data_IF_577093876125
#
_entry.id   IF_577093876125
#
_cell.length_a   1.000
_cell.length_b   1.000
_cell.length_c   1.000
_cell.angle_alpha   90.00
_cell.angle_beta   90.00
_cell.angle_gamma   90.00
#
_symmetry.space_group_name_H-M   'P 1'
#
loop_
_entity.id
_entity.type
_entity.pdbx_description
1 polymer ?
#
# COMPACT_ATOMS: atom_id res chain seq x y z
N UNK A 1 -28.52 9.30 -8.33
CA UNK A 1 -29.12 9.07 -9.25
C UNK A 1 -28.38 8.12 -10.01
N UNK A 2 -28.24 7.26 -9.90
CA UNK A 2 -27.50 5.98 -10.88
C UNK A 2 -28.54 4.87 -11.21
N UNK A 3 -29.41 5.04 -12.99
CA UNK A 3 -29.73 4.14 -13.24
C UNK A 3 -29.33 2.99 -13.06
N UNK A 4 -30.46 1.54 -13.05
CA UNK A 4 -30.83 0.61 -13.56
C UNK A 4 -29.12 -0.32 -13.98
N UNK A 5 -28.41 -0.94 -12.99
CA UNK A 5 -27.38 -1.97 -13.99
C UNK A 5 -28.22 -2.83 -14.84
N UNK A 6 -28.63 -3.04 -16.00
CA UNK A 6 -28.74 -4.12 -17.04
C UNK A 6 -27.06 -4.53 -17.04
N UNK A 7 -26.96 -5.81 -16.87
CA UNK A 7 -25.84 -6.74 -17.04
C UNK A 7 -25.67 -6.63 -18.31
N UNK A 8 -24.88 -5.14 -19.06
CA UNK A 8 -23.98 -5.19 -19.92
C UNK A 8 -22.21 -5.55 -19.52
N UNK A 9 -21.88 -6.78 -20.83
CA UNK A 9 -20.44 -6.73 -20.55
C UNK A 9 -20.38 -5.65 -21.13
N UNK A 10 -19.42 -4.60 -20.50
CA UNK A 10 -19.06 -3.16 -21.01
C UNK A 10 -17.68 -4.01 -21.90
N UNK A 11 -17.77 -4.05 -23.05
CA UNK A 11 -16.81 -4.15 -24.23
C UNK A 11 -16.05 -2.68 -24.40
N UNK A 12 -14.94 -2.43 -23.40
CA UNK A 12 -14.10 -1.50 -23.66
C UNK A 12 -13.16 -1.56 -25.21
N UNK A 13 -13.50 -0.38 -25.51
CA UNK A 13 -13.17 -0.49 -27.17
C UNK A 13 -11.61 -0.31 -26.72
N UNK A 14 -10.67 -1.50 -27.61
CA UNK A 14 -9.35 -1.35 -27.91
C UNK A 14 -9.35 0.15 -28.39
N UNK A 15 -9.18 0.80 -28.78
CA UNK A 15 -9.43 1.64 -29.93
C UNK A 15 -8.99 3.11 -29.29
N UNK A 16 -8.83 3.01 -27.63
CA UNK A 16 -8.39 4.40 -27.05
C UNK A 16 -7.54 4.01 -26.37
N UNK A 17 -6.67 3.17 -26.66
CA UNK A 17 -5.02 2.78 -25.77
C UNK A 17 -3.99 3.56 -26.33
N UNK A 18 -4.35 3.79 -27.60
CA UNK A 18 -2.54 3.96 -28.12
C UNK A 18 -3.14 5.57 -28.77
N UNK A 19 -2.67 6.75 -28.86
CA UNK A 19 -2.67 7.66 -29.33
C UNK A 19 -2.11 7.51 -31.20
N UNK A 20 -2.51 7.33 -31.91
CA UNK A 20 -1.99 7.42 -33.70
C UNK A 20 -1.42 8.91 -34.10
N UNK A 21 -0.96 9.13 -33.45
CA UNK A 21 -0.63 10.68 -33.82
C UNK A 21 -0.91 11.87 -32.76
N UNK A 22 -0.35 12.76 -32.39
CA UNK A 22 -0.13 13.38 -31.32
C UNK A 22 -0.25 14.86 -32.31
N UNK A 23 0.31 15.02 -33.52
CA UNK A 23 -0.39 15.93 -34.35
C UNK A 23 -1.16 16.15 -35.21
N UNK A 24 -2.29 15.10 -35.29
CA UNK A 24 -3.53 15.32 -35.83
C UNK A 24 -4.05 16.19 -35.56
N UNK A 25 -4.89 17.12 -36.37
CA UNK A 25 -5.99 18.10 -35.47
C UNK A 25 -6.92 17.38 -35.47
N UNK A 26 -7.81 17.59 -34.06
CA UNK A 26 -8.88 17.08 -33.79
C UNK A 26 -8.73 16.38 -32.82
N UNK A 27 -8.05 15.55 -32.74
CA UNK A 27 -7.92 14.41 -31.47
C UNK A 27 -7.47 14.81 -29.95
N UNK A 28 -8.29 15.27 -29.09
CA UNK A 28 -8.54 15.67 -27.73
C UNK A 28 -7.49 14.28 -26.70
N UNK A 29 -6.34 14.87 -26.66
CA UNK A 29 -5.68 14.17 -25.35
C UNK A 29 -6.18 13.55 -24.31
N UNK A 30 -7.32 13.74 -23.82
CA UNK A 30 -8.41 13.62 -23.18
C UNK A 30 -9.36 11.79 -23.29
N UNK A 31 -9.18 11.62 -24.92
CA UNK A 31 -9.83 10.55 -25.02
C UNK A 31 -8.70 9.45 -25.39
N UNK A 32 -7.77 9.36 -24.68
CA UNK A 32 -6.90 8.69 -24.89
C UNK A 32 -6.20 7.99 -23.87
N UNK A 33 -6.13 6.45 -22.92
CA UNK A 33 -6.23 6.78 -21.84
C UNK A 33 -4.07 6.53 -21.25
N UNK A 34 -3.21 6.34 -22.74
CA UNK A 34 -1.91 6.34 -21.90
C UNK A 34 -1.13 7.75 -21.82
N UNK A 35 -1.66 8.86 -22.85
CA UNK A 35 -1.15 10.11 -22.57
C UNK A 35 -1.44 11.25 -21.73
N UNK A 36 -2.79 10.87 -21.30
CA UNK A 36 -3.99 10.89 -19.91
C UNK A 36 -3.04 10.46 -18.62
N UNK A 37 -3.17 9.43 -18.47
CA UNK A 37 -1.85 8.45 -17.44
C UNK A 37 -1.09 9.55 -17.12
N UNK A 38 -0.06 9.63 -18.19
CA UNK A 38 1.63 10.55 -18.08
C UNK A 38 1.31 11.70 -18.06
N UNK A 39 0.18 12.50 -18.25
CA UNK A 39 -0.52 14.16 -17.83
C UNK A 39 -0.85 13.59 -15.95
N UNK A 40 -1.11 13.05 -15.54
CA UNK A 40 -1.98 12.81 -13.96
C UNK A 40 -0.39 12.30 -13.34
N UNK A 41 0.62 11.55 -13.92
CA UNK A 41 1.61 11.44 -13.09
C UNK A 41 2.34 12.18 -12.80
N UNK A 42 2.42 13.52 -14.16
CA UNK A 42 3.14 14.32 -13.84
C UNK A 42 2.51 15.82 -12.86
N UNK A 43 1.04 15.28 -12.95
CA UNK A 43 0.34 16.59 -12.39
C UNK A 43 0.13 15.72 -10.28
N UNK A 44 0.67 14.97 -10.49
CA UNK A 44 0.46 14.20 -9.21
C UNK A 44 2.22 14.46 -8.43
N UNK A 45 3.14 14.52 -9.38
CA UNK A 45 4.43 14.66 -8.68
C UNK A 45 5.44 15.66 -8.37
N UNK A 46 4.07 16.82 -9.34
CA UNK A 46 4.81 18.72 -9.35
C UNK A 46 3.85 18.60 -8.00
N UNK A 47 2.43 17.93 -7.69
CA UNK A 47 1.81 18.76 -6.74
C UNK A 47 2.46 18.30 -5.38
N UNK A 48 2.85 16.98 -5.07
CA UNK A 48 3.50 16.08 -4.37
C UNK A 48 4.91 16.73 -3.50
N UNK A 49 5.49 17.55 -4.50
CA UNK A 49 6.33 17.72 -4.65
C UNK A 49 6.16 19.48 -4.32
N UNK A 50 5.40 20.16 -4.62
CA UNK A 50 5.14 21.90 -4.10
C UNK A 50 5.00 21.50 -2.89
N UNK A 51 3.80 20.46 -2.41
CA UNK A 51 3.41 20.63 -1.14
C UNK A 51 4.55 20.16 0.11
N UNK A 52 4.92 19.29 -0.74
CA UNK A 52 6.64 18.65 0.61
C UNK A 52 7.27 19.92 0.58
N UNK A 53 7.77 20.82 -0.27
CA UNK A 53 8.43 21.93 0.07
C UNK A 53 7.36 22.86 0.61
N UNK A 54 6.54 23.71 1.01
CA UNK A 54 5.38 23.92 1.67
C UNK A 54 5.71 23.30 2.88
N UNK A 55 5.44 22.19 3.04
CA UNK A 55 5.40 21.45 4.27
C UNK A 55 6.77 21.49 4.91
N UNK A 56 7.82 21.26 4.04
CA UNK A 56 9.09 21.36 4.70
C UNK A 56 9.91 22.57 6.10
N UNK A 57 9.45 23.00 5.98
CA UNK A 57 9.62 24.34 7.23
C UNK A 57 8.86 24.13 8.76
N UNK A 58 8.05 23.09 8.36
CA UNK A 58 7.02 22.53 9.10
C UNK A 58 7.98 21.34 9.83
N UNK A 59 9.00 20.49 9.25
CA UNK A 59 9.26 19.51 9.56
C UNK A 59 8.73 18.47 9.79
N UNK A 60 7.93 18.05 8.72
CA UNK A 60 7.06 16.96 8.58
C UNK A 60 7.76 15.72 7.28
N UNK A 61 8.02 14.69 7.18
CA UNK A 61 8.03 14.14 6.33
C UNK A 61 7.32 14.29 5.02
N UNK A 62 8.23 13.48 3.71
CA UNK A 62 7.97 14.01 2.62
C UNK A 62 6.22 13.28 2.36
N UNK A 63 6.49 12.03 2.99
CA UNK A 63 5.18 11.00 2.64
C UNK A 63 3.77 11.67 3.03
N UNK A 64 3.65 12.77 4.19
CA UNK A 64 2.63 13.13 4.61
C UNK A 64 2.09 14.26 3.47
N UNK A 65 3.10 15.26 2.79
CA UNK A 65 2.71 15.65 1.46
C UNK A 65 2.52 14.73 1.07
N UNK A 66 2.76 13.65 0.38
CA UNK A 66 2.02 12.90 -0.78
C UNK A 66 1.10 12.51 -0.49
N UNK A 67 0.57 11.79 0.61
CA UNK A 67 -0.60 11.82 0.96
C UNK A 67 -1.99 12.52 1.28
N UNK A 68 -1.85 13.59 1.92
CA UNK A 68 -2.17 14.68 1.39
C UNK A 68 -2.59 15.26 -0.15
N UNK A 69 -1.94 15.50 -0.53
CA UNK A 69 -2.21 15.22 -2.24
C UNK A 69 -2.99 14.17 -2.39
N UNK A 70 -2.72 13.27 -2.52
CA UNK A 70 -3.79 12.24 -2.67
C UNK A 70 -5.32 12.37 -2.20
N UNK A 71 -5.25 12.90 -1.12
CA UNK A 71 -6.84 13.45 -0.18
C UNK A 71 -7.08 14.37 -1.12
N UNK A 72 -6.40 15.72 -1.30
CA UNK A 72 -7.15 16.43 -1.60
C UNK A 72 -7.50 16.55 -3.60
N UNK A 73 -6.49 15.56 -3.97
CA UNK A 73 -6.88 14.93 -5.71
C UNK A 73 -7.57 13.97 -5.86
N UNK A 74 -7.99 13.14 -4.63
CA UNK A 74 -9.07 12.14 -4.87
C UNK A 74 -10.49 12.90 -4.90
N UNK A 75 -11.05 11.58 -4.07
CA UNK A 75 -12.92 12.07 -4.15
C UNK A 75 -13.64 13.00 -3.23
N UNK A 76 -12.36 12.97 -1.88
CA UNK A 76 -12.37 13.39 -0.40
C UNK A 76 -12.29 14.96 -1.06
N UNK A 77 -11.64 15.42 -2.22
CA UNK A 77 -11.08 16.52 -2.10
C UNK A 77 -11.79 17.90 -3.43
N UNK A 78 -10.98 17.44 -4.24
CA UNK A 78 -11.57 18.10 -5.89
C UNK A 78 -12.50 16.99 -6.39
N UNK A 79 -12.55 16.06 -6.07
CA UNK A 79 -14.33 15.09 -6.70
C UNK A 79 -15.30 15.45 -6.24
N UNK A 80 -15.54 16.31 -5.57
CA UNK A 80 -16.89 17.13 -4.76
C UNK A 80 -16.96 18.31 -6.28
N UNK A 81 -16.23 18.69 -6.81
CA UNK A 81 -16.32 19.31 -7.88
C UNK A 81 -17.38 19.07 -9.17
N UNK A 82 -18.36 19.69 -9.43
CA UNK A 82 -18.90 19.35 -10.88
C UNK A 82 -17.99 18.99 -12.01
N UNK A 83 -18.19 18.10 -12.74
CA UNK A 83 -16.68 17.57 -13.83
C UNK A 83 -15.50 17.26 -13.69
N UNK A 84 -15.13 17.65 -12.37
CA UNK A 84 -13.50 16.80 -12.00
C UNK A 84 -13.42 15.56 -12.81
N UNK A 85 -14.39 14.84 -12.06
CA UNK A 85 -13.94 12.97 -12.52
C UNK A 85 -14.17 12.61 -14.05
N UNK A 86 -14.68 14.01 -14.82
CA UNK A 86 -14.72 13.46 -16.34
C UNK A 86 -13.78 13.69 -17.01
N UNK A 87 -12.69 15.26 -16.40
CA UNK A 87 -11.62 15.55 -17.03
C UNK A 87 -10.27 15.20 -16.73
N UNK A 88 -10.27 14.77 -15.05
CA UNK A 88 -9.20 13.99 -14.66
C UNK A 88 -9.15 12.70 -14.42
N UNK A 89 -10.67 11.73 -14.18
CA UNK A 89 -10.63 10.70 -13.79
C UNK A 89 -11.42 9.77 -14.63
N UNK A 90 -11.46 9.97 -15.73
CA UNK A 90 -12.51 8.94 -16.66
C UNK A 90 -12.54 7.81 -16.41
N UNK A 91 -13.57 7.37 -16.63
CA UNK A 91 -13.90 5.53 -16.03
C UNK A 91 -12.67 4.83 -17.30
N UNK A 92 -12.23 5.09 -18.07
CA UNK A 92 -11.57 4.18 -18.72
C UNK A 92 -10.13 3.76 -18.29
N UNK A 93 -9.47 4.90 -17.57
CA UNK A 93 -8.21 5.05 -16.77
C UNK A 93 -7.78 4.44 -15.40
N UNK A 94 -9.57 3.84 -14.73
CA UNK A 94 -9.46 3.62 -13.94
C UNK A 94 -8.26 1.99 -13.70
N UNK A 95 -8.72 1.03 -15.08
CA UNK A 95 -7.79 -0.05 -15.02
C UNK A 95 -6.56 -0.11 -15.58
N UNK A 96 -5.97 0.95 -16.30
CA UNK A 96 -4.66 0.97 -16.27
C UNK A 96 -3.94 1.61 -14.68
N UNK A 97 -4.76 2.81 -13.76
CA UNK A 97 -4.21 3.58 -12.86
C UNK A 97 -4.32 1.92 -11.64
N UNK A 98 -5.22 1.28 -11.42
CA UNK A 98 -5.22 -0.11 -11.34
C UNK A 98 -4.24 -0.70 -11.04
N UNK A 99 -3.99 -1.36 -12.28
CA UNK A 99 -2.83 -1.86 -12.90
C UNK A 99 -1.87 -1.57 -12.56
N UNK A 100 -1.46 -0.43 -12.48
CA UNK A 100 0.00 0.33 -12.44
C UNK A 100 0.11 0.60 -11.12
N UNK A 101 -0.95 0.69 -10.23
CA UNK A 101 -0.74 1.51 -8.85
C UNK A 101 -0.48 -0.53 -8.18
N UNK A 102 -1.14 -1.30 -8.56
CA UNK A 102 -0.73 -2.90 -7.63
C UNK A 102 0.68 -3.36 -8.40
N UNK A 103 1.24 -2.92 -9.29
CA UNK A 103 2.25 -3.24 -10.06
C UNK A 103 3.83 -2.35 -9.40
N UNK A 104 3.71 -1.50 -8.59
CA UNK A 104 4.07 -0.01 -8.28
C UNK A 104 4.18 -0.33 -6.25
N UNK A 105 2.66 -0.97 -6.26
CA UNK A 105 2.61 -1.46 -4.37
C UNK A 105 4.09 -2.77 -4.67
N UNK A 106 3.69 -3.80 -5.26
CA UNK A 106 4.41 -4.78 -5.30
C UNK A 106 5.70 -4.38 -5.34
N UNK A 107 6.54 -3.72 -6.32
CA UNK A 107 7.78 -3.20 -6.24
C UNK A 107 8.32 -2.96 -5.17
N UNK A 108 7.54 -1.39 -4.93
CA UNK A 108 7.86 -0.90 -3.16
C UNK A 108 7.90 -1.63 -2.44
N UNK A 109 6.92 -2.47 -2.11
CA UNK A 109 7.31 -3.72 -0.91
C UNK A 109 8.51 -4.27 -1.06
N UNK A 110 9.01 -4.74 -2.20
CA UNK A 110 9.85 -5.56 -3.07
C UNK A 110 11.75 -4.52 -2.55
N UNK A 111 11.21 -4.02 -2.78
CA UNK A 111 12.61 -2.46 -2.78
C UNK A 111 12.88 -2.35 -1.35
N UNK A 112 11.61 -2.54 -0.54
CA UNK A 112 11.65 -2.21 0.80
C UNK A 112 12.23 -3.64 1.44
N UNK A 113 11.75 -4.64 1.15
CA UNK A 113 12.16 -6.29 1.05
C UNK A 113 13.61 -6.02 1.31
N UNK A 114 14.64 -5.80 0.79
CA UNK A 114 15.69 -5.70 -0.27
C UNK A 114 16.56 -4.90 0.84
N UNK A 115 16.18 -3.69 1.32
CA UNK A 115 16.80 -2.88 2.17
C UNK A 115 16.57 -3.29 3.67
N UNK A 116 15.45 -4.40 4.10
CA UNK A 116 15.81 -5.03 5.53
C UNK A 116 16.85 -5.93 5.47
N UNK A 117 17.83 -5.48 6.36
CA UNK A 117 18.43 -7.10 7.03
C UNK A 117 17.76 -7.70 8.10
N UNK A 118 17.91 -9.18 7.82
CA UNK A 118 16.81 -10.06 8.66
C UNK A 118 18.15 -10.25 9.99
N UNK A 119 19.09 -10.02 10.14
CA UNK A 119 20.42 -10.04 10.50
C UNK A 119 19.76 -9.58 12.23
N UNK A 120 19.15 -8.30 11.96
CA UNK A 120 18.41 -7.62 13.31
C UNK A 120 17.24 -8.55 13.63
N UNK A 121 16.60 -9.81 13.29
CA UNK A 121 15.77 -10.47 14.29
C UNK A 121 16.09 -11.08 15.08
N UNK A 122 17.60 -11.28 15.52
CA UNK A 122 17.83 -12.28 16.55
C UNK A 122 17.62 -11.59 17.36
N UNK A 123 17.02 -12.05 18.78
CA UNK A 123 16.98 -11.87 19.93
C UNK A 123 15.95 -11.27 20.25
N UNK A 124 15.37 -10.33 19.44
CA UNK A 124 13.77 -9.41 19.91
C UNK A 124 12.38 -10.24 20.04
N UNK A 125 12.94 -11.08 19.69
CA UNK A 125 11.54 -11.76 19.14
C UNK A 125 10.34 -12.19 20.22
N UNK A 126 10.43 -12.09 21.54
CA UNK A 126 9.32 -11.73 22.82
C UNK A 126 8.65 -10.58 22.80
N UNK A 127 9.77 -9.17 22.50
CA UNK A 127 9.60 -7.85 22.54
C UNK A 127 8.87 -7.45 21.81
N UNK A 128 9.36 -8.13 20.18
CA UNK A 128 8.33 -7.81 19.18
C UNK A 128 7.20 -8.38 18.81
N UNK A 129 6.85 -9.80 19.70
CA UNK A 129 5.58 -10.25 19.66
C UNK A 129 4.53 -9.25 20.57
N UNK A 130 5.49 -8.97 21.76
CA UNK A 130 5.08 -8.05 22.55
C UNK A 130 3.76 -7.20 22.42
N UNK A 131 4.81 -6.48 21.66
CA UNK A 131 4.31 -4.80 20.71
C UNK A 131 3.49 -5.57 19.60
N UNK A 132 3.96 -6.71 19.02
CA UNK A 132 2.69 -6.69 17.76
C UNK A 132 1.37 -7.12 18.35
N UNK A 133 1.37 -7.74 18.93
CA UNK A 133 0.43 -8.62 19.92
C UNK A 133 -1.00 -6.71 20.92
N UNK A 134 0.60 -5.77 21.19
CA UNK A 134 -0.10 -5.26 22.07
C UNK A 134 -0.94 -4.45 21.41
N UNK A 135 -0.07 -3.88 20.18
CA UNK A 135 -0.94 -2.34 19.11
C UNK A 135 -1.85 -3.53 18.53
N UNK A 136 -2.13 -4.47 18.17
CA UNK A 136 -3.39 -5.46 17.23
C UNK A 136 -4.51 -5.45 18.11
N UNK A 137 -4.27 -5.25 19.49
CA UNK A 137 -5.35 -5.26 20.49
C UNK A 137 -6.29 -4.14 20.75
N UNK A 138 -5.29 -3.21 20.94
CA UNK A 138 -5.39 -2.33 21.26
C UNK A 138 -6.20 -1.17 19.84
N UNK A 139 -5.90 -1.45 18.84
CA UNK A 139 -6.57 -0.89 17.73
C UNK A 139 -7.55 -1.25 17.52
N UNK A 140 -7.51 -2.85 17.51
CA UNK A 140 -8.86 -3.55 17.92
C UNK A 140 -10.37 -2.77 18.23
N UNK A 141 -9.81 -2.93 19.54
CA UNK A 141 -10.46 -2.90 20.94
C UNK A 141 -11.19 -1.23 20.84
N UNK A 142 -10.23 -0.50 20.30
CA UNK A 142 -10.41 0.93 19.90
C UNK A 142 -11.51 1.04 18.95
N UNK A 143 -10.98 0.45 17.70
CA UNK A 143 -12.17 0.36 16.92
C UNK A 143 -13.32 0.19 17.28
N UNK A 144 -13.55 -1.15 17.84
CA UNK A 144 -14.39 -1.31 17.97
C UNK A 144 -15.45 -0.52 19.36
N UNK A 145 -15.27 -0.16 20.06
CA UNK A 145 -15.62 0.98 20.92
C UNK A 145 -15.85 2.67 20.18
N UNK A 146 -15.58 2.73 19.21
CA UNK A 146 -15.81 3.86 18.04
C UNK A 146 -16.56 3.73 17.79
N UNK A 147 -16.98 2.61 17.45
CA UNK A 147 -18.14 2.00 16.60
C UNK A 147 -19.50 2.14 17.15
N UNK A 148 -19.13 1.00 18.46
CA UNK A 148 -20.43 1.68 18.74
C UNK A 148 -20.47 2.74 19.93
N UNK A 149 -19.66 3.81 20.16
CA UNK A 149 -19.83 5.26 21.06
C UNK A 149 -20.05 5.96 19.59
N UNK A 150 -19.31 6.01 18.44
CA UNK A 150 -20.17 7.32 17.81
C UNK A 150 -21.19 6.94 16.68
N UNK A 151 -21.57 5.52 17.08
CA UNK A 151 -22.81 4.92 16.45
C UNK A 151 -22.86 4.51 15.03
N UNK A 152 -21.80 4.17 14.59
CA UNK A 152 -21.13 4.23 13.58
C UNK A 152 -22.09 2.95 12.57
N UNK A 153 -23.06 3.23 11.48
CA UNK A 153 -24.15 2.10 11.37
C UNK A 153 -23.43 1.78 9.78
N UNK A 154 -23.70 0.66 9.51
CA UNK A 154 -23.60 -0.03 7.78
C UNK A 154 -24.19 1.19 6.74
N UNK A 155 -23.59 1.07 5.71
CA UNK A 155 -24.29 2.28 4.68
C UNK A 155 -25.42 2.24 4.26
N UNK A 156 -26.61 2.70 4.69
CA UNK A 156 -27.79 2.83 4.41
C UNK A 156 -28.01 1.95 2.61
N UNK A 157 -29.06 0.94 3.33
CA UNK A 157 -29.59 0.11 1.83
C UNK A 157 -29.63 0.13 0.72
N UNK A 158 -28.69 1.19 -0.05
CA UNK A 158 -29.37 1.92 -1.23
C UNK A 158 -28.21 1.50 -2.53
N UNK A 159 -27.31 0.65 -1.80
CA UNK A 159 -26.16 -0.38 -3.02
C UNK A 159 -25.77 -1.06 -2.95
N UNK A 160 -26.59 -1.77 -2.07
CA UNK A 160 -26.12 -3.92 -2.37
C UNK A 160 -27.21 -4.61 -1.45
N UNK A 161 -28.48 -5.03 -2.15
CA UNK A 161 -29.61 -5.30 -1.37
C UNK A 161 -29.52 -6.50 -0.17
N UNK A 162 -28.36 -6.85 0.75
CA UNK A 162 -27.95 -7.79 1.45
C UNK A 162 -28.11 -6.42 3.17
N UNK A 163 -29.01 -7.01 3.79
CA UNK A 163 -28.79 -6.41 5.35
C UNK A 163 -27.33 -7.15 6.14
N UNK A 164 -26.66 -6.43 6.07
CA UNK A 164 -25.15 -7.52 6.76
C UNK A 164 -25.75 -6.71 8.21
N UNK A 165 -25.75 -7.86 9.03
CA UNK A 165 -25.78 -7.95 10.58
C UNK A 165 -24.57 -7.00 11.28
N UNK A 166 -25.03 -5.95 11.99
CA UNK A 166 -24.51 -4.44 12.95
C UNK A 166 -23.06 -5.41 13.17
N UNK A 167 -22.85 -6.97 13.88
CA UNK A 167 -21.83 -7.36 14.43
C UNK A 167 -20.89 -7.52 13.56
N UNK A 168 -21.18 -8.25 12.11
CA UNK A 168 -20.36 -8.71 11.04
C UNK A 168 -19.29 -7.24 10.58
N UNK A 169 -20.11 -6.34 10.62
CA UNK A 169 -19.84 -4.79 10.10
C UNK A 169 -18.53 -4.32 11.11
N UNK A 170 -18.67 -4.64 12.08
CA UNK A 170 -17.97 -3.64 13.10
C UNK A 170 -16.51 -4.91 13.09
N UNK A 171 -16.77 -6.36 12.88
CA UNK A 171 -15.31 -7.28 12.95
C UNK A 171 -14.63 -6.89 11.63
N UNK A 172 -15.65 -6.73 10.68
CA UNK A 172 -15.01 -5.96 9.33
C UNK A 172 -14.10 -4.74 9.57
N UNK A 173 -14.73 -3.58 9.99
CA UNK A 173 -14.26 -2.59 10.17
C UNK A 173 -12.79 -2.57 11.01
N UNK A 174 -13.40 -3.13 12.18
CA UNK A 174 -11.83 -3.55 13.33
C UNK A 174 -10.38 -4.06 12.77
N UNK A 175 -10.92 -5.07 11.85
CA UNK A 175 -10.10 -5.92 11.07
C UNK A 175 -9.23 -5.37 9.96
N UNK A 176 -10.28 -4.97 9.22
CA UNK A 176 -9.72 -3.63 8.01
C UNK A 176 -8.28 -2.37 8.77
N UNK A 177 -9.04 -1.77 10.07
CA UNK A 177 -8.40 -0.61 10.35
C UNK A 177 -7.24 -1.19 11.12
N UNK A 178 -7.15 -2.50 11.97
CA UNK A 178 -5.90 -3.31 12.75
C UNK A 178 -4.73 -3.57 11.66
N UNK A 179 -5.01 -3.29 10.24
CA UNK A 179 -3.64 -3.61 9.17
C UNK A 179 -2.73 -2.41 8.76
N UNK A 180 -1.34 -2.89 9.20
CA UNK A 180 -0.82 -1.74 8.80
C UNK A 180 0.45 -2.01 7.79
N UNK A 181 0.35 -0.81 6.93
CA UNK A 181 1.47 -1.01 6.17
C UNK A 181 2.87 -0.58 6.52
N UNK A 182 3.59 -1.47 6.70
CA UNK A 182 5.08 -1.67 7.08
C UNK A 182 5.47 -0.80 6.07
N UNK A 183 5.82 -0.63 4.76
CA UNK A 183 6.62 -0.17 3.71
C UNK A 183 6.68 1.72 4.22
N UNK A 184 5.61 2.33 4.22
CA UNK A 184 5.12 3.55 4.44
C UNK A 184 5.71 3.35 6.08
N UNK A 185 5.86 2.60 7.17
CA UNK A 185 6.48 2.90 8.25
C UNK A 185 7.73 2.98 8.06
N UNK A 186 8.31 2.03 7.51
CA UNK A 186 10.12 1.81 7.13
C UNK A 186 10.61 3.47 6.51
N UNK A 187 10.09 3.50 5.78
CA UNK A 187 10.19 4.75 5.20
C UNK A 187 10.07 6.31 6.15
N UNK A 188 8.99 6.01 6.88
CA UNK A 188 8.42 7.26 7.63
C UNK A 188 10.23 7.06 9.05
N UNK A 189 10.32 5.75 9.18
CA UNK A 189 11.47 5.93 10.41
C UNK A 189 12.93 5.77 9.90
N UNK A 190 13.23 5.44 8.27
CA UNK A 190 14.67 6.36 7.91
C UNK A 190 14.17 7.69 7.52
N UNK A 191 13.06 8.10 7.31
CA UNK A 191 13.05 9.78 7.09
C UNK A 191 13.70 10.28 8.52
N UNK A 192 12.89 9.75 9.64
CA UNK A 192 13.63 9.87 11.02
C UNK A 192 14.92 10.28 11.74
N UNK A 193 15.35 9.12 10.60
CA UNK A 193 16.74 8.68 10.43
C UNK A 193 16.70 8.32 12.70
N UNK A 194 15.48 7.47 12.65
CA UNK A 194 15.62 6.01 14.37
C UNK A 194 15.87 4.95 13.79
N UNK A 195 15.77 4.34 12.71
CA UNK A 195 16.49 3.52 12.27
C UNK A 195 17.94 2.66 12.94
N UNK A 196 18.59 3.37 12.98
CA UNK A 196 19.75 3.00 13.85
C UNK A 196 19.78 2.21 15.58
N UNK A 197 18.59 3.50 15.70
CA UNK A 197 18.01 2.99 17.25
C UNK A 197 17.63 1.50 17.69
N UNK A 198 17.20 0.94 18.27
CA UNK A 198 16.83 -0.39 19.31
C UNK A 198 15.00 -0.19 18.78
N UNK A 199 14.96 1.07 19.27
CA UNK A 199 13.41 1.31 19.07
C UNK A 199 12.86 1.42 17.87
N UNK A 200 13.96 1.81 16.87
CA UNK A 200 13.93 1.66 15.33
C UNK A 200 13.51 0.38 14.86
N UNK A 201 14.35 -0.08 15.07
CA UNK A 201 14.43 -1.86 14.67
C UNK A 201 13.28 -2.87 15.49
N UNK A 202 12.62 -2.18 16.63
CA UNK A 202 11.68 -3.23 17.25
C UNK A 202 9.91 -2.63 16.35
N UNK A 203 10.20 -1.32 16.50
CA UNK A 203 8.77 -0.93 15.26
C UNK A 203 8.87 -1.54 14.00
N UNK A 204 10.02 -1.69 13.21
CA UNK A 204 9.86 -2.33 12.00
C UNK A 204 9.40 -3.63 12.28
N UNK A 205 10.44 -4.73 13.32
CA UNK A 205 10.08 -5.58 12.95
C UNK A 205 8.48 -6.34 13.58
N UNK A 206 7.75 -5.63 14.89
CA UNK A 206 6.43 -5.17 15.09
C UNK A 206 5.47 -5.27 14.04
N UNK A 207 5.94 -4.27 13.31
CA UNK A 207 5.09 -4.17 12.00
C UNK A 207 4.92 -5.32 10.91
N UNK A 208 6.20 -5.90 10.84
CA UNK A 208 6.16 -7.37 10.07
C UNK A 208 5.39 -8.22 10.37
N UNK A 209 5.35 -8.57 11.71
CA UNK A 209 4.88 -9.55 12.62
C UNK A 209 3.32 -9.16 12.45
N UNK A 210 3.00 -7.51 12.74
CA UNK A 210 1.69 -6.88 12.75
C UNK A 210 0.65 -7.82 11.30
N UNK A 211 1.55 -7.62 10.26
CA UNK A 211 1.13 -7.42 8.56
C UNK A 211 0.65 -9.11 8.85
N UNK A 212 1.74 -9.76 9.02
CA UNK A 212 1.57 -11.50 9.23
C UNK A 212 0.37 -12.00 10.25
N UNK A 213 0.06 -11.31 11.21
CA UNK A 213 -1.21 -11.47 12.45
C UNK A 213 -2.20 -10.97 11.62
N UNK A 214 -2.20 -9.83 10.82
CA UNK A 214 -3.61 -8.92 9.89
C UNK A 214 -4.05 -10.34 9.17
N UNK A 215 -3.25 -11.07 8.17
CA UNK A 215 -3.68 -11.86 7.31
C UNK A 215 -4.65 -12.49 7.86
N UNK A 216 -4.40 -13.13 8.94
CA UNK A 216 -5.42 -14.22 10.16
C UNK A 216 -6.02 -13.51 10.83
N UNK A 217 -6.47 -12.54 11.24
CA UNK A 217 -7.42 -11.56 11.30
C UNK A 217 -8.28 -11.38 10.33
N UNK A 218 -7.87 -11.02 9.56
CA UNK A 218 -8.69 -10.78 8.30
C UNK A 218 -9.80 -12.07 7.94
N UNK A 219 -8.76 -13.36 7.58
CA UNK A 219 -9.59 -14.75 7.02
C UNK A 219 -10.51 -14.75 8.22
N UNK A 220 -10.15 -14.86 9.13
CA UNK A 220 -11.05 -14.78 10.80
C UNK A 220 -12.58 -13.86 10.65
N UNK A 221 -12.67 -12.68 10.17
CA UNK A 221 -13.28 -11.72 9.94
C UNK A 221 -14.09 -12.02 8.90
N UNK A 222 -13.47 -12.42 7.93
CA UNK A 222 -14.47 -13.53 6.35
C UNK A 222 -15.38 -14.66 7.02
N UNK A 223 -14.32 -15.48 7.65
CA UNK A 223 -14.95 -16.79 8.02
C UNK A 223 -16.49 -16.28 9.45
N UNK A 224 -16.36 -15.71 9.64
CA UNK A 224 -17.24 -14.64 10.75
C UNK A 224 -18.74 -13.68 10.04
N UNK A 225 -18.26 -13.10 8.88
CA UNK A 225 -18.68 -12.58 8.28
C UNK A 225 -20.07 -13.42 7.40
N UNK A 226 -20.19 -14.97 7.30
CA UNK A 226 -20.38 -15.83 6.09
C UNK A 226 -20.72 -17.01 6.30
N UNK A 227 -21.66 -17.17 7.65
CA UNK A 227 -21.89 -18.16 8.40
C UNK A 227 -22.02 -19.66 7.65
N UNK A 228 -22.86 -19.33 6.62
CA UNK A 228 -23.24 -20.89 5.74
C UNK A 228 -22.19 -21.23 4.34
N UNK A 229 -21.22 -20.03 3.99
CA UNK A 229 -20.08 -20.30 3.28
C UNK A 229 -18.54 -20.46 3.74
N UNK A 230 -18.66 -18.99 4.75
CA UNK A 230 -16.92 -18.54 5.57
C UNK A 230 -16.39 -19.18 5.86
N UNK A 231 -16.83 -20.36 7.23
CA UNK A 231 -15.50 -21.28 7.27
C UNK A 231 -14.98 -21.70 6.39
N UNK A 232 -15.63 -22.70 5.16
CA UNK A 232 -15.04 -22.92 3.88
C UNK A 232 -13.59 -22.02 3.50
N UNK A 233 -14.42 -20.57 3.41
CA UNK A 233 -13.75 -19.46 2.34
C UNK A 233 -12.74 -18.81 3.09
N UNK A 234 -12.90 -18.76 4.60
CA UNK A 234 -11.77 -18.73 5.55
C UNK A 234 -10.79 -19.90 5.67
N UNK A 235 -11.38 -20.51 5.64
CA UNK A 235 -10.26 -21.93 5.35
C UNK A 235 -9.38 -21.80 3.99
N UNK A 236 -9.77 -22.13 2.94
CA UNK A 236 -9.00 -21.37 1.60
C UNK A 236 -8.23 -20.59 1.40
N UNK A 237 -8.87 -19.19 2.18
CA UNK A 237 -7.67 -18.21 1.97
C UNK A 237 -6.47 -18.38 3.20
N UNK A 238 -7.03 -19.05 4.25
CA UNK A 238 -5.79 -19.72 5.08
C UNK A 238 -4.66 -20.16 4.29
N UNK A 239 -5.29 -21.38 3.83
CA UNK A 239 -4.66 -22.71 3.10
C UNK A 239 -4.03 -21.77 2.06
N UNK A 240 -4.50 -21.12 1.10
CA UNK A 240 -3.67 -20.80 0.04
C UNK A 240 -2.39 -19.31 0.64
N UNK A 241 -3.05 -18.85 1.17
CA UNK A 241 -1.51 -18.09 2.32
C UNK A 241 -1.08 -18.98 2.95
N UNK A 242 -1.00 -20.47 3.18
CA UNK A 242 0.42 -20.65 3.75
C UNK A 242 1.10 -21.23 2.65
N UNK A 243 -0.04 -21.96 1.38
CA UNK A 243 0.81 -22.57 0.61
C UNK A 243 1.80 -21.11 -0.50
N UNK A 244 0.89 -19.44 -0.44
CA UNK A 244 1.98 -19.30 -1.13
C UNK A 244 3.10 -18.74 -0.11
N UNK A 245 3.16 -19.00 1.02
CA UNK A 245 3.90 -18.74 2.02
C UNK A 245 5.18 -19.85 2.20
N UNK A 246 5.31 -21.11 1.83
CA UNK A 246 5.77 -22.02 1.45
C UNK A 246 6.44 -22.38 0.26
N UNK A 247 5.80 -21.97 -0.98
CA UNK A 247 6.27 -21.56 -1.87
C UNK A 247 7.42 -20.36 -2.39
N UNK A 248 7.09 -19.73 -1.29
CA UNK A 248 8.11 -18.26 -1.69
C UNK A 248 9.34 -18.63 -0.96
N UNK A 249 9.11 -19.98 0.39
CA UNK A 249 10.22 -20.07 1.10
C UNK A 249 11.04 -21.57 0.45
N UNK A 250 10.26 -22.40 -0.13
CA UNK A 250 10.91 -23.40 -0.76
C UNK A 250 11.42 -23.50 -2.40
N UNK A 251 10.50 -22.58 -3.11
CA UNK A 251 11.11 -22.23 -4.55
C UNK A 251 11.98 -20.96 -4.75
N UNK A 252 11.43 -19.42 -4.13
CA UNK A 252 11.94 -18.46 -4.54
C UNK A 252 13.14 -18.11 -3.64
N UNK A 253 13.57 -18.16 -2.44
CA UNK A 253 14.68 -18.08 -1.96
C UNK A 253 15.59 -18.77 -2.62
N UNK A 254 15.29 -20.43 -2.78
CA UNK A 254 16.53 -21.62 -3.12
C UNK A 254 17.13 -20.74 -4.52
N UNK A 255 16.02 -20.36 -5.64
CA UNK A 255 16.47 -19.73 -6.42
C UNK A 255 16.81 -18.39 -6.65
N UNK A 256 16.39 -17.70 -5.52
CA UNK A 256 17.50 -16.63 -5.94
C UNK A 256 18.93 -16.55 -4.87
N UNK A 257 19.07 -17.63 -4.32
CA UNK A 257 20.32 -17.55 -3.93
C UNK A 257 21.11 -18.64 -4.63
N UNK A 258 20.59 -19.29 -5.57
CA UNK A 258 21.01 -20.02 -6.74
C UNK A 258 21.55 -19.15 -7.72
N UNK A 259 20.69 -18.30 -8.22
CA UNK A 259 20.73 -17.06 -8.95
C UNK A 259 21.83 -15.94 -8.63
N UNK A 260 22.38 -15.69 -7.50
CA UNK A 260 23.43 -15.16 -6.43
C UNK A 260 24.58 -15.36 -6.66
N UNK A 261 24.33 -17.19 -6.58
CA UNK A 261 26.01 -17.88 -6.70
C UNK A 261 26.35 -17.75 -8.34
N UNK A 262 25.66 -17.35 -8.94
CA UNK A 262 25.94 -17.87 -10.78
C UNK A 262 25.88 -16.58 -11.82
N UNK A 263 25.67 -15.50 -10.81
CA UNK A 263 26.56 -13.83 -11.16
C UNK A 263 28.60 -14.23 -10.63
N UNK A 264 28.62 -13.94 -12.01
CA UNK A 264 30.15 -13.56 -11.66
C UNK A 264 30.53 -12.27 -10.65
N UNK A 265 31.25 -12.68 -10.11
CA UNK A 265 32.12 -12.00 -8.95
C UNK A 265 32.67 -10.15 -8.87
N UNK A 266 32.50 -10.32 -10.20
CA UNK A 266 33.09 -8.87 -10.54
C UNK A 266 32.66 -7.51 -10.02
N UNK A 267 32.01 -7.65 -9.55
CA UNK A 267 31.34 -5.92 -8.70
C UNK A 267 30.79 -6.60 -7.23
N UNK A 268 31.64 -7.76 -6.34
CA UNK A 268 31.08 -7.51 -5.18
C UNK A 268 32.14 -5.98 -4.47
N UNK A 269 30.46 -5.51 -4.12
CA UNK A 269 31.07 -3.62 -3.24
C UNK A 269 32.39 -4.24 -1.92
N UNK A 270 33.30 -4.19 -2.72
CA UNK A 270 34.33 -3.57 -2.56
C UNK A 270 34.82 -2.11 -2.18
N UNK A 271 33.76 -1.68 -1.17
CA UNK A 271 33.54 -0.51 -0.56
C UNK A 271 32.71 0.17 0.54
N UNK A 272 32.93 -1.17 1.46
CA UNK A 272 32.44 -1.23 2.81
C UNK A 272 33.55 -0.65 3.64
N UNK A 273 34.94 -0.13 3.31
CA UNK A 273 35.66 0.39 4.05
C UNK A 273 36.28 1.44 3.20
N UNK A 274 36.73 1.17 2.05
CA UNK A 274 37.20 3.20 1.65
C UNK A 274 36.29 4.76 1.33
N UNK A 275 34.87 3.84 1.15
CA UNK A 275 33.93 4.86 1.34
C UNK A 275 33.43 5.61 2.60
N UNK A 276 34.01 5.03 3.76
CA UNK A 276 34.29 5.94 4.94
C UNK A 276 35.72 6.86 5.23
N UNK A 277 36.23 6.44 3.89
CA UNK A 277 37.90 7.40 4.00
C UNK A 277 37.89 8.57 3.04
N UNK A 278 36.71 8.31 2.56
CA UNK A 278 36.21 9.69 1.42
C UNK A 278 35.01 10.32 2.15
N UNK A 279 33.85 9.71 2.48
CA UNK A 279 32.97 11.17 3.11
C UNK A 279 33.70 11.35 4.84
N UNK A 280 34.72 10.97 5.43
CA UNK A 280 35.64 11.63 6.52
C UNK A 280 36.22 12.72 6.08
N UNK A 281 36.43 13.03 4.82
CA UNK A 281 37.62 13.96 3.82
C UNK A 281 36.79 15.40 3.82
N UNK A 282 35.59 15.08 3.44
CA UNK A 282 35.07 16.21 2.77
C UNK A 282 33.65 17.27 3.92
N UNK A 283 33.91 16.46 5.02
CA UNK A 283 33.36 17.34 6.01
C UNK A 283 34.19 18.38 7.56
N UNK A 284 35.20 18.55 6.47
CA UNK A 284 36.20 19.08 7.72
C UNK A 284 36.68 20.48 6.88
N UNK A 285 36.17 21.42 5.87
CA UNK A 285 36.59 22.57 5.14
C UNK A 285 35.07 23.27 4.86
N UNK A 286 34.82 24.48 5.22
CA UNK A 286 33.69 25.27 5.30
C UNK A 286 32.64 24.81 6.09
#
# INVERSE_FOLDING_TARGET
>A
MVGTAGSGLGCFSANQIVLNGAWRRGVSISSYAVPMFFLQVCVFVSLARLLAYLIKPLGQPKIIAEILVGILLGQSGLGRISNYDKYMLPKHEYMVLETVSNLAMIYFVFLVGVKLDMRYMKGLGRKVAAAATASTVLTFAATVSAVYLFGLQPVPKDLDGGSFPRPTFVVFVAAVLTVTAFPVLARLIADFKILSNDTGRLAVLASIANVTASWVILATGLAVTNPKKGWRVGAYVLLSTAALFAVFFLAVRPVMSWALRRLPEGERVSNGSSASSWLGRRWRGC
#
